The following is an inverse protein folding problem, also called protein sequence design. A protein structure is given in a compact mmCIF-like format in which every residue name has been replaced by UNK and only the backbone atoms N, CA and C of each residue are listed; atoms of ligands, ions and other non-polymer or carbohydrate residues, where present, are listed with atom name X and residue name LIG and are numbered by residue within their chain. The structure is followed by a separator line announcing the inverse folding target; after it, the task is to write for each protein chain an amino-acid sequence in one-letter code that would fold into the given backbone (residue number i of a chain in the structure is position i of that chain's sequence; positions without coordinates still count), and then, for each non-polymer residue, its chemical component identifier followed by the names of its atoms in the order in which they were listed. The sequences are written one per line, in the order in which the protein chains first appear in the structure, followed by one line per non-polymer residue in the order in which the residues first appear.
data_IF_951986038793
#
_entry.id   IF_951986038793
#
_cell.length_a   1.000
_cell.length_b   1.000
_cell.length_c   1.000
_cell.angle_alpha   90.00
_cell.angle_beta   90.00
_cell.angle_gamma   90.00
#
_symmetry.space_group_name_H-M   'P 1'
#
loop_
_entity.id
_entity.type
_entity.pdbx_description
1 polymer ?
#
# COMPACT_ATOMS: atom_id res chain seq x y z
N UNK A 1 -30.23 3.20 1.46
CA UNK A 1 -28.64 2.80 0.68
C UNK A 1 -27.82 4.01 1.55
N UNK A 2 -28.02 5.26 2.39
CA UNK A 2 -27.31 5.58 3.08
C UNK A 2 -26.73 5.74 4.33
N UNK A 3 -26.78 4.67 5.09
CA UNK A 3 -26.38 3.82 6.16
C UNK A 3 -25.33 3.29 5.99
N UNK A 4 -26.17 2.19 4.87
CA UNK A 4 -24.81 0.94 4.27
C UNK A 4 -23.94 1.85 4.03
N UNK A 5 -23.79 3.11 3.07
CA UNK A 5 -22.31 3.74 2.82
C UNK A 5 -21.37 4.30 3.61
N UNK A 6 -22.40 5.05 4.28
CA UNK A 6 -21.51 5.14 5.75
C UNK A 6 -21.16 4.41 6.49
N UNK A 7 -21.63 3.15 6.92
CA UNK A 7 -20.80 2.18 7.84
C UNK A 7 -19.63 1.15 7.10
N UNK A 8 -19.77 1.54 5.82
CA UNK A 8 -18.44 1.02 4.56
C UNK A 8 -17.29 1.86 5.00
N UNK A 9 -17.30 3.46 4.55
CA UNK A 9 -16.65 4.06 4.81
C UNK A 9 -15.75 4.37 6.10
N UNK A 10 -16.82 4.51 7.46
CA UNK A 10 -16.52 3.92 8.55
C UNK A 10 -15.22 3.06 9.09
N UNK A 11 -15.54 1.87 8.07
CA UNK A 11 -14.91 0.73 8.63
C UNK A 11 -13.72 0.44 7.91
N UNK A 12 -13.86 0.77 6.70
CA UNK A 12 -12.56 1.50 5.77
C UNK A 12 -11.72 2.62 6.42
N UNK A 13 -12.01 3.55 6.73
CA UNK A 13 -11.24 4.29 7.53
C UNK A 13 -10.70 3.68 9.23
N UNK A 14 -11.39 2.74 9.80
CA UNK A 14 -10.67 2.07 10.55
C UNK A 14 -9.53 1.58 10.48
N UNK A 15 -9.91 0.79 9.46
CA UNK A 15 -9.02 -0.61 8.68
C UNK A 15 -7.25 0.16 8.31
N UNK A 16 -7.79 1.18 7.86
CA UNK A 16 -6.34 2.02 7.18
C UNK A 16 -5.76 2.62 8.66
N UNK A 17 -6.73 2.86 9.36
CA UNK A 17 -5.56 3.39 11.03
C UNK A 17 -5.14 2.20 11.44
N UNK A 18 -5.66 0.99 11.10
CA UNK A 18 -4.84 0.08 12.29
C UNK A 18 -3.90 -0.66 11.35
N UNK A 19 -4.00 -0.61 10.04
CA UNK A 19 -2.83 -1.20 9.32
C UNK A 19 -1.62 -0.45 9.62
N UNK A 20 -2.30 1.31 9.64
CA UNK A 20 -0.71 2.06 10.18
C UNK A 20 -0.31 1.62 11.57
N UNK A 21 -1.29 1.26 12.64
CA UNK A 21 -0.59 0.75 13.94
C UNK A 21 -0.27 0.00 14.02
N UNK A 22 -0.72 -1.32 13.13
CA UNK A 22 0.09 -2.42 13.05
C UNK A 22 1.55 -2.80 13.12
N UNK A 23 1.66 -1.89 11.60
CA UNK A 23 3.30 -1.32 10.99
C UNK A 23 4.10 -1.11 11.78
N UNK A 24 3.29 0.46 13.29
CA UNK A 24 4.29 0.67 13.74
C UNK A 24 4.56 -0.50 15.23
N UNK A 25 3.57 -1.09 15.12
CA UNK A 25 3.85 -1.97 16.84
C UNK A 25 4.42 -3.60 16.44
N UNK A 26 4.25 -3.78 15.14
CA UNK A 26 4.57 -5.12 15.10
C UNK A 26 5.38 -5.26 13.63
N UNK A 27 6.35 -4.35 12.71
CA UNK A 27 6.74 -4.48 12.04
C UNK A 27 8.26 -3.55 12.13
N UNK A 28 8.39 -2.31 12.18
CA UNK A 28 9.22 -1.06 12.08
C UNK A 28 8.92 0.17 11.67
N UNK A 29 9.86 1.20 12.63
CA UNK A 29 9.13 2.84 11.84
C UNK A 29 9.29 2.70 10.61
N UNK A 30 10.68 2.32 9.85
CA UNK A 30 10.68 2.43 8.40
C UNK A 30 9.40 1.76 7.45
N UNK A 31 9.03 0.68 7.93
CA UNK A 31 7.72 0.28 7.29
C UNK A 31 6.43 0.79 7.67
N UNK A 32 6.13 1.84 8.66
CA UNK A 32 5.48 2.61 9.05
C UNK A 32 5.68 3.92 8.10
N UNK A 33 7.06 4.34 8.10
CA UNK A 33 6.93 5.79 6.86
C UNK A 33 6.67 5.09 5.60
N UNK A 34 6.85 4.15 5.21
CA UNK A 34 6.64 3.34 3.68
C UNK A 34 5.72 3.87 3.90
N UNK A 35 4.34 3.34 4.31
CA UNK A 35 2.48 3.31 5.06
C UNK A 35 2.41 5.18 4.87
N UNK A 36 3.03 5.51 5.47
CA UNK A 36 2.75 6.81 5.68
C UNK A 36 2.75 7.60 4.01
N UNK A 37 3.45 7.06 3.42
CA UNK A 37 4.30 8.18 2.19
C UNK A 37 3.52 7.25 1.12
N UNK A 38 3.24 6.11 1.11
CA UNK A 38 1.90 5.44 0.52
C UNK A 38 0.58 6.52 0.55
N UNK A 39 -0.01 6.61 1.69
CA UNK A 39 -0.95 6.85 2.12
C UNK A 39 -1.14 8.51 1.72
N UNK A 40 0.25 9.65 1.70
CA UNK A 40 0.31 10.57 0.99
C UNK A 40 0.42 10.53 -0.50
N UNK A 41 0.83 9.97 -1.03
CA UNK A 41 0.74 9.28 -2.61
C UNK A 41 -0.55 9.46 -2.77
N UNK A 42 -1.63 8.03 -2.06
CA UNK A 42 -2.57 7.75 -2.69
C UNK A 42 -3.87 8.82 -2.78
N UNK A 43 -3.29 9.88 -1.56
CA UNK A 43 -4.33 11.06 -1.54
C UNK A 43 -4.10 12.07 -2.64
N UNK A 44 -2.91 12.31 -3.31
CA UNK A 44 -2.78 12.58 -4.36
C UNK A 44 -3.64 12.12 -5.46
N UNK A 45 -3.76 10.75 -5.77
CA UNK A 45 -4.43 10.25 -7.02
C UNK A 45 -6.42 10.02 -6.19
N UNK A 46 -6.37 10.48 -5.12
CA UNK A 46 -7.76 10.53 -4.68
C UNK A 46 -8.26 12.01 -5.01
N UNK A 47 -7.65 12.92 -5.53
CA UNK A 47 -7.95 14.03 -5.75
C UNK A 47 -7.92 14.23 -7.61
N UNK A 48 -7.26 13.63 -8.10
CA UNK A 48 -6.99 13.74 -9.42
C UNK A 48 -8.26 12.67 -10.57
N UNK A 49 -8.35 11.18 -9.51
CA UNK A 49 -9.13 9.97 -10.39
C UNK A 49 -10.95 10.56 -10.14
N UNK A 50 -11.54 10.42 -10.73
CA UNK A 50 -13.25 10.55 -11.29
C UNK A 50 -13.11 8.80 -10.49
N UNK A 51 -14.03 8.91 -9.42
CA UNK A 51 -14.69 7.54 -9.35
C UNK A 51 -15.33 7.84 -7.50
N UNK A 52 -16.15 6.77 -7.50
CA UNK A 52 -16.87 6.84 -6.30
C UNK A 52 -16.09 6.31 -4.82
N UNK A 53 -16.53 7.57 -4.30
CA UNK A 53 -15.83 7.75 -2.27
C UNK A 53 -15.33 5.80 -2.22
N UNK A 54 -15.97 5.40 -1.76
CA UNK A 54 -16.40 3.55 -1.35
C UNK A 54 -15.44 3.24 -2.10
N UNK A 55 -15.05 3.24 -3.85
CA UNK A 55 -13.94 2.82 -4.70
C UNK A 55 -12.24 3.01 -3.58
N UNK A 56 -12.73 4.07 -3.82
CA UNK A 56 -11.28 5.16 -3.72
C UNK A 56 -10.58 4.34 -2.28
N UNK A 57 -11.73 4.33 -1.04
CA UNK A 57 -11.26 3.85 0.29
C UNK A 57 -10.97 2.41 0.09
N UNK A 58 -11.71 1.60 -0.73
CA UNK A 58 -11.61 0.05 -0.88
C UNK A 58 -9.83 -0.09 -1.25
N UNK A 59 -9.68 0.79 -2.22
CA UNK A 59 -8.29 0.68 -2.83
C UNK A 59 -7.24 1.00 -1.60
N UNK A 60 -7.33 2.46 -0.92
CA UNK A 60 -6.78 2.81 -0.02
C UNK A 60 -6.40 1.57 1.34
N UNK A 61 -7.21 1.29 1.65
CA UNK A 61 -7.34 0.23 2.43
C UNK A 61 -6.81 -1.25 2.06
N UNK A 62 -7.37 -1.73 1.14
CA UNK A 62 -6.22 -3.14 -0.06
C UNK A 62 -4.79 -2.56 0.31
N UNK A 63 -4.35 -1.29 -0.52
CA UNK A 63 -2.90 -1.13 -0.68
C UNK A 63 -2.48 -1.09 1.08
N UNK A 64 -2.75 -0.52 2.01
CA UNK A 64 -2.47 -0.90 3.39
C UNK A 64 -2.47 -2.31 3.91
N UNK A 65 -3.04 -2.47 3.66
CA UNK A 65 -3.29 -4.55 4.03
C UNK A 65 -1.85 -4.88 3.03
N UNK A 66 -2.28 -4.75 1.97
CA UNK A 66 -1.12 -5.28 1.32
C UNK A 66 0.39 -4.83 1.98
N UNK A 67 0.93 -3.94 2.07
CA UNK A 67 1.98 -3.17 2.43
C UNK A 67 2.55 -3.47 3.97
N UNK A 68 1.38 -3.73 4.88
CA UNK A 68 1.76 -4.14 5.90
C UNK A 68 1.77 -5.87 6.28
N UNK A 69 1.13 -6.29 4.86
CA UNK A 69 1.69 -8.17 4.66
C UNK A 69 2.99 -8.32 4.25
N UNK A 70 3.18 -7.34 3.13
CA UNK A 70 4.62 -7.29 2.46
C UNK A 70 5.94 -6.86 3.40
N UNK A 71 5.47 -6.03 4.18
CA UNK A 71 6.52 -5.54 5.18
C UNK A 71 6.69 -6.25 6.22
N UNK A 72 5.51 -6.81 7.00
CA UNK A 72 6.19 -7.93 7.88
C UNK A 72 6.45 -9.25 7.57
N UNK A 73 6.34 -10.02 5.87
CA UNK A 73 7.01 -10.84 5.68
C UNK A 73 8.32 -10.62 5.42
N UNK A 74 9.02 -9.58 4.81
CA UNK A 74 10.22 -9.16 4.73
C UNK A 74 10.83 -8.36 5.70
N UNK A 75 10.33 -7.94 6.73
CA UNK A 75 11.03 -8.04 8.14
C UNK A 75 11.45 -9.54 8.95
N UNK A 76 10.25 -10.32 8.62
CA UNK A 76 10.46 -11.49 9.37
C UNK A 76 11.44 -12.71 8.10
N UNK A 77 11.47 -12.46 7.08
CA UNK A 77 12.74 -12.71 6.50
C UNK A 77 13.85 -12.62 6.51
N UNK A 78 14.02 -10.92 6.49
CA UNK A 78 15.25 -10.14 7.61
C UNK A 78 15.80 -10.73 8.41
N UNK A 79 14.73 -10.99 9.46
CA UNK A 79 15.58 -11.51 10.82
C UNK A 79 15.66 -12.79 10.95
N UNK A 80 15.04 -13.97 10.01
CA UNK A 80 15.58 -15.76 10.34
C UNK A 80 16.69 -15.40 9.44
N UNK A 81 16.79 -14.20 8.43
CA UNK A 81 18.29 -14.75 7.61
C UNK A 81 19.58 -14.04 8.33
N UNK A 82 19.25 -13.37 9.41
CA UNK A 82 20.35 -12.79 9.99
C UNK A 82 20.85 -13.43 11.20
N UNK A 83 19.80 -14.15 11.47
CA UNK A 83 19.84 -15.41 13.13
C UNK A 83 20.60 -16.50 12.25
N UNK A 84 20.32 -17.01 11.04
CA UNK A 84 20.98 -18.03 10.63
C UNK A 84 22.51 -17.88 10.00
N UNK A 85 22.89 -16.27 9.96
CA UNK A 85 24.35 -16.26 9.61
C UNK A 85 24.25 -15.84 8.52
N UNK A 86 23.32 -16.17 7.35
CA UNK A 86 23.16 -16.04 5.80
C UNK A 86 23.69 -14.66 5.69
N UNK A 87 23.74 -13.75 6.48
CA UNK A 87 24.99 -12.08 6.11
C UNK A 87 26.04 -12.15 6.70
N UNK A 88 27.12 -13.11 7.17
CA UNK A 88 27.98 -13.61 8.18
C UNK A 88 29.02 -12.54 7.20
N UNK A 89 29.12 -12.69 6.11
CA UNK A 89 29.83 -11.70 5.04
C UNK A 89 29.39 -10.02 4.84
N UNK A 90 30.72 -9.52 5.03
CA UNK A 90 29.96 -7.59 5.35
C UNK A 90 30.18 -7.39 4.05
N UNK A 91 30.01 -7.67 3.07
CA UNK A 91 29.62 -7.39 1.64
C UNK A 91 28.42 -7.93 1.43
N UNK A 92 28.12 -9.01 1.73
CA UNK A 92 26.48 -9.18 1.70
C UNK A 92 25.68 -8.49 2.72
N UNK A 93 26.19 -8.35 4.00
CA UNK A 93 25.68 -7.41 4.86
C UNK A 93 25.30 -5.80 4.26
N UNK A 94 26.24 -5.28 3.73
CA UNK A 94 26.05 -4.09 3.66
C UNK A 94 25.24 -3.55 2.09
N UNK A 95 24.92 -4.66 1.19
CA UNK A 95 24.34 -4.50 0.56
C UNK A 95 23.10 -4.65 0.07
N UNK A 96 22.62 -5.61 1.05
CA UNK A 96 20.82 -5.82 1.81
C UNK A 96 20.53 -4.91 2.81
N UNK A 97 21.42 -4.12 3.25
CA UNK A 97 21.41 -3.01 4.12
C UNK A 97 20.80 -1.92 3.33
N UNK A 98 21.72 -1.61 2.37
CA UNK A 98 21.49 -0.38 1.55
C UNK A 98 19.93 -0.96 0.27
N UNK A 99 19.80 -2.56 0.25
CA UNK A 99 18.53 -2.19 -0.75
C UNK A 99 17.14 -2.77 -0.25
N UNK A 100 17.51 -2.93 1.08
CA UNK A 100 15.95 -3.07 2.21
C UNK A 100 15.17 -2.05 1.96
N UNK A 101 15.44 -0.82 2.25
CA UNK A 101 14.36 0.37 1.93
C UNK A 101 13.72 0.47 0.93
N UNK A 102 14.72 0.46 -0.65
CA UNK A 102 13.75 0.17 -1.50
C UNK A 102 12.87 -1.40 -1.66
N UNK A 103 13.34 -2.38 -1.32
CA UNK A 103 12.51 -3.66 -1.57
C UNK A 103 11.67 -3.59 -0.64
N UNK A 104 11.75 -3.30 0.73
CA UNK A 104 10.54 -2.77 1.45
C UNK A 104 9.36 -1.79 0.80
N UNK A 105 9.57 -1.23 -0.06
CA UNK A 105 9.12 0.09 -0.69
C UNK A 105 8.31 -0.47 -2.24
N UNK A 106 8.93 -1.81 -2.84
CA UNK A 106 8.55 -2.03 -4.05
C UNK A 106 7.15 -2.26 -4.47
N UNK A 107 6.22 -2.74 -3.16
CA UNK A 107 4.94 -2.78 -3.42
C UNK A 107 4.20 -1.73 -3.27
N UNK A 108 4.55 -0.40 -3.08
CA UNK A 108 4.01 0.94 -3.71
C UNK A 108 3.75 0.33 -4.80
N UNK A 109 5.05 0.63 -5.70
CA UNK A 109 5.00 0.74 -7.39
C UNK A 109 4.06 -0.21 -7.88
N UNK A 110 3.84 -1.62 -7.05
CA UNK A 110 3.26 -2.50 -7.94
C UNK A 110 1.64 -1.81 -7.49
N UNK A 111 1.09 -1.78 -6.65
CA UNK A 111 -0.31 -1.22 -6.36
C UNK A 111 0.01 0.02 -6.92
N UNK A 112 0.35 1.14 -7.35
CA UNK A 112 0.05 2.27 -7.34
C UNK A 112 -0.45 1.87 -8.97
N UNK A 113 0.60 1.46 -9.81
CA UNK A 113 0.48 1.10 -11.43
C UNK A 113 -0.81 0.18 -11.38
N UNK A 114 -1.94 -0.39 -10.21
CA UNK A 114 -2.84 -1.36 -10.40
C UNK A 114 -4.15 -0.38 -10.24
N UNK A 115 -4.02 0.40 -9.11
CA UNK A 115 -4.41 1.72 -9.06
C UNK A 115 -5.36 2.67 -9.81
N UNK A 116 -3.39 2.82 -10.41
CA UNK A 116 -3.97 3.49 -11.67
C UNK A 116 -4.97 3.03 -12.88
N UNK A 117 -4.36 1.68 -13.10
CA UNK A 117 -5.53 1.23 -14.23
C UNK A 117 -6.82 0.79 -13.94
N UNK A 118 -7.01 0.38 -12.48
CA UNK A 118 -8.64 0.59 -11.85
C UNK A 118 -9.38 1.75 -11.63
N UNK A 119 -8.54 2.77 -11.58
CA UNK A 119 -9.11 4.15 -11.35
C UNK A 119 -9.04 5.33 -12.72
N UNK A 120 -8.76 4.25 -13.96
CA UNK A 120 -8.61 5.23 -15.20
C UNK A 120 -9.98 5.47 -15.68
N UNK A 121 -10.22 6.53 -16.21
CA UNK A 121 -11.56 7.24 -16.40
C UNK A 121 -11.90 6.30 -17.90
N UNK A 122 -12.69 5.12 -17.72
CA UNK A 122 -13.55 4.69 -18.74
C UNK A 122 -13.98 5.92 -19.71
N UNK A 123 -13.24 6.51 -20.58
CA UNK A 123 -13.84 6.91 -21.35
C UNK A 123 -15.37 6.57 -22.20
N UNK A 124 -16.23 6.95 -21.96
CA UNK A 124 -17.73 5.91 -22.47
C UNK A 124 -17.64 6.04 -24.06
N UNK A 125 -17.13 5.20 -24.42
CA UNK A 125 -16.93 4.41 -26.18
C UNK A 125 -18.20 4.32 -26.52
N UNK A 126 -19.50 5.44 -26.17
CA UNK A 126 -21.38 6.11 -26.30
C UNK A 126 -21.58 7.67 -26.51
N UNK A 127 -20.08 8.11 -27.22
CA UNK A 127 -20.38 9.25 -28.12
C UNK A 127 -20.61 9.05 -29.67
N UNK A 128 -19.77 8.21 -30.09
CA UNK A 128 -20.04 7.61 -31.52
C UNK A 128 -21.35 7.35 -32.47
N UNK A 129 -22.28 6.46 -31.14
CA UNK A 129 -23.57 5.51 -32.09
C UNK A 129 -24.93 6.66 -31.54
N UNK A 130 -24.82 7.35 -31.41
CA UNK A 130 -25.44 8.65 -31.35
C UNK A 130 -25.52 9.90 -32.58
N UNK A 131 -25.01 9.25 -33.72
CA UNK A 131 -25.11 9.95 -35.43
C UNK A 131 -27.13 9.24 -35.71
#
# INVERSE_FOLDING_TARGET
MGVLRRLVIIVLIELTALCITAAYRWVDLQSTAVLIIFNLLFASLFLKLNGDLPIKLTLLAAGNATGVIWNYCFHQLMFTAADAQIFSSTSLNTFYTIAYPFLNSFWVIAFWAVSLTALHPRKRFERNLAI
#
